data_IF_338680573670
#
_entry.id   IF_338680573670
#
_cell.length_a   1.000
_cell.length_b   1.000
_cell.length_c   1.000
_cell.angle_alpha   90.00
_cell.angle_beta   90.00
_cell.angle_gamma   90.00
#
_symmetry.space_group_name_H-M   'P 1'
#
loop_
_entity.id
_entity.type
_entity.pdbx_description
1 polymer ?
#
# COMPACT_ATOMS: atom_id res chain seq x y z
N UNK A 1 0.25 1.60 27.81
CA UNK A 1 1.06 1.53 28.48
C UNK A 1 2.86 1.86 28.34
N UNK A 2 3.00 2.52 29.30
CA UNK A 2 4.37 3.51 28.59
C UNK A 2 5.62 2.60 29.22
N UNK A 3 6.34 1.83 28.03
CA UNK A 3 7.42 1.09 28.19
C UNK A 3 8.66 1.49 27.86
N UNK A 4 9.55 1.32 28.39
CA UNK A 4 11.01 2.03 28.80
C UNK A 4 12.11 2.26 27.30
N UNK A 5 12.74 3.65 27.01
CA UNK A 5 13.58 3.84 26.09
C UNK A 5 14.75 3.40 27.02
N UNK A 6 15.08 2.14 26.63
CA UNK A 6 16.51 2.06 27.08
C UNK A 6 17.91 2.66 26.26
N UNK A 7 18.33 3.88 26.35
CA UNK A 7 18.90 4.85 25.77
C UNK A 7 20.52 3.94 26.78
N UNK A 8 21.18 3.40 25.47
CA UNK A 8 22.27 3.02 26.47
C UNK A 8 23.37 4.19 25.48
N UNK A 9 24.04 5.60 25.97
CA UNK A 9 24.68 6.17 25.91
C UNK A 9 25.71 5.38 26.60
N UNK A 10 26.98 5.26 26.25
CA UNK A 10 28.57 5.24 26.48
C UNK A 10 29.77 4.88 25.83
N UNK A 11 30.44 5.68 25.84
CA UNK A 11 30.96 6.92 25.61
C UNK A 11 32.70 6.65 25.12
N UNK A 12 33.16 7.67 24.64
CA UNK A 12 34.70 8.24 24.60
C UNK A 12 35.71 7.27 23.41
N UNK A 13 36.31 8.38 23.03
CA UNK A 13 37.55 8.11 22.31
C UNK A 13 38.30 9.45 22.84
N UNK A 14 39.38 9.07 23.46
CA UNK A 14 40.24 10.82 23.98
C UNK A 14 41.27 10.66 22.56
N UNK A 15 41.12 11.74 22.05
CA UNK A 15 42.44 11.89 21.39
C UNK A 15 43.33 12.84 21.88
N UNK A 16 44.56 12.22 22.57
CA UNK A 16 45.60 12.73 22.24
C UNK A 16 46.31 12.60 21.58
N UNK A 17 46.49 13.61 20.98
CA UNK A 17 47.78 13.92 19.96
C UNK A 17 49.21 14.24 20.69
N UNK A 18 49.95 13.38 20.70
CA UNK A 18 51.30 14.04 20.41
C UNK A 18 52.35 13.32 19.56
N UNK A 19 53.22 13.93 19.36
CA UNK A 19 53.99 14.19 17.58
C UNK A 19 55.22 12.52 17.88
N UNK A 20 55.12 12.88 16.35
CA UNK A 20 57.11 12.30 15.90
C UNK A 20 57.49 11.07 16.24
N UNK A 21 57.72 10.07 15.11
CA UNK A 21 58.93 9.26 15.71
C UNK A 21 58.23 7.76 14.40
N UNK A 22 59.19 8.05 13.47
CA UNK A 22 59.15 6.46 12.33
C UNK A 22 59.32 6.01 13.19
N UNK A 23 58.57 4.39 13.08
CA UNK A 23 58.63 3.67 13.39
C UNK A 23 57.67 2.02 12.27
N UNK A 24 58.58 1.49 11.40
CA UNK A 24 57.66 0.66 10.85
C UNK A 24 56.95 -0.31 12.13
N UNK A 25 55.78 -0.30 12.37
CA UNK A 25 55.28 -1.20 12.64
C UNK A 25 53.92 -2.02 11.41
N UNK A 26 54.24 -3.47 11.13
CA UNK A 26 52.93 -3.99 10.76
C UNK A 26 51.78 -4.03 11.50
N UNK A 27 51.04 -2.82 11.66
CA UNK A 27 49.94 -2.75 12.66
C UNK A 27 49.02 -3.93 11.47
N UNK A 28 48.76 -4.94 11.97
CA UNK A 28 47.49 -5.92 11.24
C UNK A 28 46.29 -4.72 11.99
N UNK A 29 45.62 -4.03 11.28
CA UNK A 29 43.93 -3.52 11.52
C UNK A 29 43.12 -5.05 11.60
N UNK A 30 43.23 -4.92 13.17
CA UNK A 30 42.53 -5.47 14.09
C UNK A 30 40.89 -5.49 13.19
N UNK A 31 40.38 -6.25 12.37
CA UNK A 31 39.12 -6.55 12.17
C UNK A 31 38.00 -6.06 13.49
N UNK A 32 37.16 -4.63 13.33
CA UNK A 32 36.24 -4.29 14.23
C UNK A 32 35.39 -5.59 14.75
N UNK A 33 35.53 -5.85 16.43
CA UNK A 33 34.98 -7.05 16.54
C UNK A 33 33.22 -6.68 16.99
N UNK A 34 32.45 -6.95 15.62
CA UNK A 34 31.32 -6.82 15.64
C UNK A 34 30.73 -7.88 16.58
N UNK A 35 30.01 -7.08 17.99
CA UNK A 35 29.50 -7.53 18.74
C UNK A 35 27.64 -8.35 17.94
N UNK A 36 27.54 -9.42 17.92
CA UNK A 36 26.88 -9.93 16.85
C UNK A 36 25.18 -9.63 18.50
N UNK A 37 24.64 -9.01 17.65
CA UNK A 37 23.58 -8.41 18.09
C UNK A 37 22.45 -9.58 18.51
N UNK A 38 22.26 -10.64 19.00
CA UNK A 38 21.20 -11.81 19.33
C UNK A 38 19.78 -11.10 19.07
N UNK A 39 19.01 -11.44 18.18
CA UNK A 39 17.74 -11.24 18.21
C UNK A 39 16.75 -12.00 19.19
N UNK A 40 15.88 -11.91 19.67
CA UNK A 40 14.64 -12.42 19.99
C UNK A 40 13.44 -13.13 18.59
N UNK A 41 14.05 -14.83 18.60
CA UNK A 41 12.78 -15.50 17.69
C UNK A 41 11.82 -16.05 17.90
N UNK A 42 10.67 -15.52 17.79
CA UNK A 42 9.81 -16.06 18.10
C UNK A 42 8.78 -16.93 16.70
N UNK A 43 7.80 -16.92 16.75
CA UNK A 43 6.86 -18.02 15.66
C UNK A 43 5.50 -17.06 15.47
N UNK A 44 4.92 -17.28 14.59
CA UNK A 44 3.80 -15.97 14.53
C UNK A 44 2.80 -17.40 14.73
N UNK A 45 1.10 -17.06 14.82
CA UNK A 45 0.59 -17.90 15.07
C UNK A 45 0.37 -19.28 13.44
N UNK A 46 0.72 -18.54 12.55
CA UNK A 46 0.97 -19.48 11.68
C UNK A 46 2.33 -20.37 11.12
N UNK A 47 3.57 -20.24 12.10
CA UNK A 47 4.51 -20.82 12.22
C UNK A 47 5.92 -20.26 11.35
N UNK A 48 5.83 -18.99 10.80
CA UNK A 48 6.72 -18.54 10.40
C UNK A 48 7.58 -17.93 11.45
N UNK A 49 8.67 -17.79 11.24
CA UNK A 49 9.30 -16.86 12.02
C UNK A 49 9.70 -15.40 12.35
N UNK A 50 9.46 -14.98 13.72
CA UNK A 50 9.72 -13.26 13.57
C UNK A 50 10.87 -12.96 14.65
N UNK A 51 11.57 -12.02 13.53
CA UNK A 51 12.93 -11.76 14.23
C UNK A 51 12.77 -9.98 14.53
N UNK A 52 12.76 -9.30 15.07
CA UNK A 52 12.96 -8.08 15.66
C UNK A 52 11.67 -7.50 15.72
N UNK A 53 10.74 -8.00 15.56
CA UNK A 53 9.16 -7.70 14.68
C UNK A 53 9.00 -7.61 13.74
N UNK A 54 9.60 -8.60 12.67
CA UNK A 54 9.60 -8.88 11.12
C UNK A 54 9.10 -10.17 11.24
N UNK A 55 8.40 -10.40 10.67
CA UNK A 55 8.42 -11.72 10.30
C UNK A 55 9.33 -11.83 8.82
N UNK A 56 9.70 -12.82 8.68
CA UNK A 56 10.83 -13.56 7.61
C UNK A 56 10.04 -14.43 7.39
N UNK A 57 9.78 -14.23 6.00
CA UNK A 57 9.80 -15.26 4.65
C UNK A 57 10.84 -15.99 3.80
N UNK A 58 11.20 -17.25 4.27
CA UNK A 58 12.13 -17.85 3.16
C UNK A 58 11.39 -17.94 1.73
N UNK A 59 11.53 -17.23 0.83
CA UNK A 59 11.11 -17.00 -0.65
C UNK A 59 11.97 -18.13 -1.45
N UNK A 60 11.83 -19.08 -1.62
CA UNK A 60 12.82 -20.55 -2.57
C UNK A 60 13.11 -19.40 -4.18
N UNK A 61 13.82 -18.78 -3.80
CA UNK A 61 14.51 -17.76 -4.52
C UNK A 61 15.57 -18.69 -4.82
N UNK A 62 16.23 -18.76 -5.93
CA UNK A 62 17.77 -19.65 -6.35
C UNK A 62 18.39 -18.89 -5.70
N UNK A 63 18.53 -17.47 -5.34
CA UNK A 63 19.21 -16.73 -4.56
C UNK A 63 19.45 -16.85 -3.04
N UNK A 64 18.79 -17.65 -2.80
CA UNK A 64 18.80 -17.59 -0.84
C UNK A 64 18.27 -16.35 0.04
N UNK A 65 17.48 -15.14 -0.45
CA UNK A 65 17.17 -14.30 0.08
C UNK A 65 16.12 -14.49 0.76
N UNK A 66 15.69 -14.00 2.14
CA UNK A 66 15.48 -13.29 2.99
C UNK A 66 13.73 -12.23 2.58
N UNK A 67 13.15 -12.16 2.77
CA UNK A 67 11.92 -10.89 2.93
C UNK A 67 11.42 -11.04 4.15
N UNK A 68 11.47 -9.86 4.32
CA UNK A 68 11.44 -9.10 5.56
C UNK A 68 10.18 -8.16 5.90
N UNK A 69 8.49 -8.71 6.23
CA UNK A 69 8.03 -8.04 6.33
C UNK A 69 7.62 -7.04 8.10
N UNK A 70 6.94 -5.84 8.23
CA UNK A 70 7.08 -5.46 9.69
C UNK A 70 5.41 -6.47 10.20
N UNK A 71 6.00 -6.95 11.64
CA UNK A 71 5.03 -8.10 11.79
C UNK A 71 4.15 -7.26 12.49
N UNK A 72 2.53 -7.15 12.59
CA UNK A 72 1.88 -6.72 13.28
C UNK A 72 1.15 -7.79 13.94
N UNK A 73 0.91 -7.29 15.63
CA UNK A 73 0.39 -8.24 16.25
C UNK A 73 -1.23 -7.87 16.68
N UNK A 74 -1.53 -6.51 16.68
CA UNK A 74 -2.47 -6.19 16.99
C UNK A 74 -3.26 -5.08 15.48
N UNK A 75 -3.98 -6.50 14.71
CA UNK A 75 -4.51 -5.59 13.05
C UNK A 75 -5.69 -4.59 13.68
N UNK A 76 -5.77 -3.92 12.94
CA UNK A 76 -7.08 -3.30 12.84
C UNK A 76 -8.02 -4.14 11.84
N UNK A 77 -9.39 -3.97 12.31
CA UNK A 77 -10.32 -4.33 11.08
C UNK A 77 -10.29 -3.85 9.95
N UNK A 78 -10.10 -4.55 8.59
CA UNK A 78 -10.31 -4.25 7.47
C UNK A 78 -9.34 -3.76 6.48
N UNK A 79 -7.92 -3.62 7.65
CA UNK A 79 -6.65 -3.47 6.96
C UNK A 79 -6.16 -4.50 6.72
N UNK A 80 -5.35 -4.34 5.14
CA UNK A 80 -4.87 -5.76 5.04
C UNK A 80 -3.30 -5.11 5.05
N UNK A 81 -2.52 -6.04 5.58
CA UNK A 81 -1.13 -5.51 5.99
C UNK A 81 0.11 -6.20 5.20
N UNK A 82 0.82 -6.28 4.69
CA UNK A 82 2.35 -6.93 4.27
C UNK A 82 2.48 -8.30 4.62
N UNK A 83 1.81 -8.74 5.69
CA UNK A 83 2.35 -9.90 6.87
C UNK A 83 1.04 -10.45 6.37
N UNK A 84 -0.16 -10.30 5.98
CA UNK A 84 -0.69 -10.91 5.61
C UNK A 84 -1.06 -10.96 3.89
N UNK A 85 0.19 -10.46 3.58
CA UNK A 85 -0.18 -10.55 1.73
C UNK A 85 0.01 -11.95 1.07
N UNK A 86 0.93 -12.95 1.73
CA UNK A 86 1.32 -14.14 1.03
C UNK A 86 0.28 -15.38 1.58
N UNK A 87 -0.59 -14.87 2.74
CA UNK A 87 -1.62 -15.44 3.09
C UNK A 87 -2.73 -15.12 1.61
N UNK A 88 -2.23 -14.40 1.02
CA UNK A 88 -3.60 -14.34 -0.34
C UNK A 88 -3.37 -15.45 -1.28
N UNK A 89 -4.69 -15.61 -1.77
CA UNK A 89 -5.10 -16.72 -2.41
C UNK A 89 -5.94 -17.50 -1.45
N UNK A 90 -6.20 -17.27 0.22
CA UNK A 90 -7.12 -17.71 0.88
C UNK A 90 -8.47 -16.60 0.34
N UNK A 91 -9.52 -17.28 -0.42
CA UNK A 91 -10.55 -16.52 -0.69
C UNK A 91 -11.22 -16.00 0.37
N UNK A 92 -11.45 -17.00 2.10
CA UNK A 92 -12.01 -16.09 3.16
C UNK A 92 -11.00 -14.97 3.75
N UNK A 93 -9.68 -14.81 3.72
CA UNK A 93 -9.33 -13.54 4.18
C UNK A 93 -9.63 -12.44 3.21
N UNK A 94 -10.16 -12.44 1.83
CA UNK A 94 -10.60 -11.44 1.25
C UNK A 94 -12.21 -11.31 1.60
N UNK A 95 -12.43 -12.40 2.17
CA UNK A 95 -14.04 -12.30 1.97
C UNK A 95 -14.25 -11.42 4.02
N UNK A 96 -13.17 -12.00 4.44
CA UNK A 96 -13.26 -11.35 5.89
C UNK A 96 -13.12 -9.75 5.89
N UNK A 97 -12.30 -9.51 4.94
CA UNK A 97 -11.19 -7.87 5.11
C UNK A 97 -12.70 -7.40 4.78
N UNK A 98 -13.20 -7.54 3.78
CA UNK A 98 -14.43 -7.17 2.84
C UNK A 98 -15.75 -6.90 3.89
N UNK A 99 -15.76 -8.10 4.40
CA UNK A 99 -17.00 -7.60 5.96
C UNK A 99 -16.68 -6.79 6.77
N UNK A 100 -15.49 -6.91 7.26
CA UNK A 100 -14.83 -6.04 7.94
C UNK A 100 -14.78 -4.33 7.58
N UNK A 101 -14.73 -3.82 6.19
CA UNK A 101 -14.52 -3.20 5.92
C UNK A 101 -16.15 -1.95 5.39
N UNK A 102 -16.87 -3.35 5.31
CA UNK A 102 -18.34 -2.87 4.43
C UNK A 102 -19.18 -1.09 5.57
N UNK A 103 -19.39 -0.80 4.95
CA UNK A 103 -20.20 0.66 5.53
C UNK A 103 -21.63 0.33 5.86
N UNK A 104 -22.15 0.50 6.98
CA UNK A 104 -23.37 0.03 7.23
C UNK A 104 -24.49 0.47 6.20
N UNK A 105 -25.86 0.18 6.17
CA UNK A 105 -26.77 0.23 4.88
C UNK A 105 -25.88 0.23 3.40
N UNK A 106 -25.33 -0.81 3.55
CA UNK A 106 -24.91 -0.88 2.08
C UNK A 106 -24.78 -3.00 1.91
N UNK A 107 -24.50 -3.60 0.90
CA UNK A 107 -24.27 -4.49 0.59
C UNK A 107 -22.97 -4.92 -0.49
N UNK A 108 -22.33 -6.07 -0.38
CA UNK A 108 -21.21 -6.12 -1.11
C UNK A 108 -21.79 -7.01 -2.50
N UNK A 109 -21.08 -6.06 -3.64
CA UNK A 109 -21.28 -5.98 -4.67
C UNK A 109 -20.89 -8.10 -5.00
N UNK A 110 -21.63 -8.74 -4.78
CA UNK A 110 -21.48 -10.12 -5.57
C UNK A 110 -21.16 -10.72 -7.12
N UNK A 111 -20.00 -10.89 -7.43
CA UNK A 111 -19.37 -11.14 -8.93
C UNK A 111 -18.59 -10.12 -9.75
N UNK A 112 -17.58 -10.86 -9.90
CA UNK A 112 -16.63 -10.41 -10.37
C UNK A 112 -16.05 -9.44 -10.10
N UNK A 113 -15.82 -9.14 -8.94
CA UNK A 113 -14.52 -7.74 -9.40
C UNK A 113 -13.03 -8.58 -8.94
N UNK A 114 -12.58 -9.21 -10.25
CA UNK A 114 -11.41 -9.06 -10.44
C UNK A 114 -11.17 -7.40 -10.68
N UNK A 115 -11.28 -6.37 -9.85
CA UNK A 115 -11.00 -5.26 -10.34
C UNK A 115 -9.96 -5.27 -9.14
N UNK A 116 -8.95 -5.57 -10.43
CA UNK A 116 -7.00 -5.17 -10.25
C UNK A 116 -7.04 -3.27 -9.72
N UNK A 117 -7.64 -3.14 -8.62
CA UNK A 117 -7.18 -1.71 -8.44
C UNK A 117 -6.26 -1.89 -8.07
N UNK A 118 -5.71 -0.52 -8.09
CA UNK A 118 -4.05 -0.51 -7.94
C UNK A 118 -3.76 -0.66 -6.48
N UNK A 119 -2.68 -1.57 -6.28
CA UNK A 119 -2.39 -2.19 -5.28
C UNK A 119 -0.87 -1.85 -5.09
N UNK A 120 -0.50 -1.02 -4.13
CA UNK A 120 0.65 -0.33 -3.49
C UNK A 120 1.33 -1.09 -2.63
N UNK A 121 2.69 -1.90 -3.35
CA UNK A 121 3.54 -2.29 -1.92
C UNK A 121 5.12 -2.36 -1.94
N UNK A 122 5.72 -1.24 -0.84
CA UNK A 122 6.50 -1.21 -0.96
C UNK A 122 6.97 -1.61 0.27
N UNK A 123 8.77 -2.71 0.27
CA UNK A 123 9.25 -2.45 1.53
C UNK A 123 10.62 -2.64 1.37
N UNK A 124 11.58 -2.94 2.46
CA UNK A 124 13.04 -2.96 2.23
C UNK A 124 13.28 -3.70 3.27
N UNK A 125 14.69 -4.05 3.44
CA UNK A 125 15.17 -5.36 4.14
C UNK A 125 15.69 -4.35 5.20
N UNK A 126 14.85 -4.75 6.36
CA UNK A 126 16.04 -4.07 7.61
C UNK A 126 17.16 -3.96 7.84
N UNK A 127 17.80 -3.18 8.97
CA UNK A 127 19.41 -2.33 8.66
C UNK A 127 19.56 -3.51 9.65
N UNK A 128 19.76 -4.41 10.31
CA UNK A 128 19.88 -5.52 11.04
C UNK A 128 20.07 -6.70 10.08
N UNK A 129 19.43 -6.88 9.30
CA UNK A 129 19.31 -7.72 8.44
C UNK A 129 19.96 -7.89 7.11
N UNK A 130 20.77 -6.83 6.98
CA UNK A 130 21.42 -6.46 5.34
C UNK A 130 23.09 -6.67 5.78
N UNK A 131 23.34 -7.38 6.86
CA UNK A 131 24.23 -8.01 7.19
C UNK A 131 24.51 -9.59 6.81
N UNK A 132 23.21 -10.61 6.66
CA UNK A 132 23.08 -11.38 6.14
C UNK A 132 22.17 -11.60 5.09
N UNK A 133 21.92 -10.43 4.68
CA UNK A 133 20.69 -10.70 3.43
C UNK A 133 21.43 -9.55 2.57
N UNK A 134 21.83 -9.77 1.35
CA UNK A 134 21.35 -8.27 0.45
C UNK A 134 20.39 -7.67 0.66
N UNK A 135 20.36 -6.12 -0.03
CA UNK A 135 19.49 -5.68 0.57
C UNK A 135 18.11 -5.74 -0.59
N UNK A 136 17.44 -6.25 -0.28
CA UNK A 136 16.02 -6.75 -1.00
C UNK A 136 14.96 -5.76 -0.52
N UNK A 137 14.44 -5.03 -1.85
CA UNK A 137 13.39 -3.75 -1.20
C UNK A 137 13.18 -3.66 -2.62
N UNK A 138 11.56 -3.82 -2.14
CA UNK A 138 10.53 -3.00 -3.58
C UNK A 138 10.47 -1.91 -2.94
N UNK A 139 10.82 -0.57 -4.12
CA UNK A 139 10.82 0.69 -3.99
C UNK A 139 9.27 0.94 -4.20
N UNK A 140 8.54 1.82 -3.40
CA UNK A 140 7.44 2.80 -4.05
C UNK A 140 8.11 3.96 -4.39
N UNK A 141 7.87 4.25 -5.78
CA UNK A 141 8.24 5.74 -6.70
C UNK A 141 7.52 6.54 -5.93
N UNK A 142 7.75 7.76 -5.78
CA UNK A 142 7.03 9.13 -5.33
C UNK A 142 5.84 8.96 -5.68
N UNK A 143 5.33 8.80 -6.94
CA UNK A 143 3.75 8.85 -7.27
C UNK A 143 3.48 7.03 -7.93
N UNK A 144 2.54 6.58 -7.81
CA UNK A 144 1.45 5.21 -7.99
C UNK A 144 -0.07 6.21 -8.60
N UNK A 145 -0.15 5.59 -9.67
CA UNK A 145 -1.58 5.82 -10.50
C UNK A 145 -2.17 4.67 -11.28
N UNK A 146 -3.36 4.53 -10.63
CA UNK A 146 -4.13 3.87 -11.49
C UNK A 146 -5.71 4.14 -12.03
N UNK A 147 -6.48 3.45 -12.35
CA UNK A 147 -7.91 3.61 -12.46
C UNK A 147 -8.72 3.04 -11.52
N UNK A 148 -9.63 3.29 -11.20
CA UNK A 148 -10.22 3.04 -9.73
C UNK A 148 -11.11 2.01 -10.66
N UNK A 149 -11.62 1.57 -11.55
CA UNK A 149 -12.05 0.22 -12.17
C UNK A 149 -11.43 -0.48 -13.04
N UNK A 150 -11.35 -1.91 -13.04
CA UNK A 150 -10.96 -2.85 -14.63
C UNK A 150 -12.18 -3.31 -15.07
N UNK A 151 -12.34 -2.56 -16.38
CA UNK A 151 -13.06 -3.78 -17.06
C UNK A 151 -13.52 -5.01 -17.07
N UNK A 152 -14.32 -5.90 -17.76
CA UNK A 152 -14.49 -7.83 -17.54
C UNK A 152 -13.78 -7.69 -19.41
N UNK A 153 -13.00 -8.81 -18.77
CA UNK A 153 -12.25 -9.09 -19.67
C UNK A 153 -12.99 -10.52 -20.34
N UNK A 154 -13.38 -10.31 -21.65
CA UNK A 154 -13.65 -11.88 -22.06
C UNK A 154 -12.41 -12.69 -22.15
N UNK A 155 -12.66 -14.00 -21.07
CA UNK A 155 -11.50 -14.57 -21.49
C UNK A 155 -11.40 -15.63 -22.61
N UNK A 156 -12.02 -15.22 -23.84
CA UNK A 156 -11.91 -16.00 -25.38
C UNK A 156 -10.79 -14.98 -25.81
N UNK A 157 -11.21 -13.61 -25.89
CA UNK A 157 -10.41 -12.77 -26.37
C UNK A 157 -9.37 -11.48 -26.07
N UNK A 158 -9.46 -12.04 -24.76
CA UNK A 158 -7.90 -10.95 -23.90
C UNK A 158 -8.73 -9.54 -24.35
N UNK A 159 -10.02 -8.99 -24.75
CA UNK A 159 -10.64 -7.80 -24.94
C UNK A 159 -11.42 -7.01 -23.97
N UNK A 160 -11.12 -6.02 -23.61
CA UNK A 160 -12.16 -5.22 -22.48
C UNK A 160 -13.44 -4.92 -22.92
N UNK A 161 -14.81 -4.94 -22.75
CA UNK A 161 -15.94 -3.99 -23.24
C UNK A 161 -15.73 -2.68 -22.28
N UNK A 162 -15.96 -1.55 -22.99
CA UNK A 162 -16.51 -0.56 -21.73
C UNK A 162 -17.85 -1.16 -21.92
N UNK A 163 -18.74 -1.84 -21.61
CA UNK A 163 -19.82 -1.77 -20.99
C UNK A 163 -20.46 -0.30 -20.24
N UNK A 164 -21.46 0.29 -21.08
CA UNK A 164 -22.23 1.41 -20.29
C UNK A 164 -22.53 0.99 -18.97
N UNK A 165 -22.74 -0.15 -18.56
CA UNK A 165 -22.84 -0.70 -16.78
C UNK A 165 -21.78 -0.78 -16.16
N UNK A 166 -20.17 -0.83 -16.70
CA UNK A 166 -19.36 -1.11 -15.65
C UNK A 166 -18.59 -0.35 -14.58
N UNK A 167 -19.48 0.81 -14.94
CA UNK A 167 -19.32 2.38 -14.07
C UNK A 167 -20.35 2.54 -13.02
N UNK A 168 -21.32 2.05 -13.35
CA UNK A 168 -23.14 2.50 -12.74
C UNK A 168 -23.09 1.62 -11.25
N UNK A 169 -21.98 0.81 -11.30
CA UNK A 169 -22.97 -0.46 -10.32
C UNK A 169 -21.97 -0.59 -8.97
N UNK A 170 -21.12 0.90 -8.99
CA UNK A 170 -20.70 0.89 -7.68
C UNK A 170 -20.62 2.26 -7.05
N UNK A 171 -21.17 2.08 -5.71
CA UNK A 171 -21.53 3.33 -5.19
C UNK A 171 -20.39 3.89 -4.18
N UNK A 172 -19.76 2.66 -3.75
CA UNK A 172 -18.76 3.02 -2.42
C UNK A 172 -17.78 1.98 -2.51
N UNK A 173 -16.56 2.14 -2.51
CA UNK A 173 -15.19 1.38 -1.94
C UNK A 173 -14.45 1.98 -1.26
N UNK A 174 -14.02 0.84 -0.96
CA UNK A 174 -13.24 0.79 0.72
C UNK A 174 -11.64 0.31 0.21
N UNK A 175 -10.43 1.27 0.77
CA UNK A 175 -9.24 0.94 0.42
C UNK A 175 -8.47 1.16 1.94
N UNK A 176 -7.84 0.22 1.97
CA UNK A 176 -6.83 -0.57 3.27
C UNK A 176 -5.60 0.37 3.38
N UNK A 177 -5.31 1.03 4.44
CA UNK A 177 -4.24 1.91 4.08
C UNK A 177 -3.56 1.13 5.10
N UNK A 178 -2.11 0.55 5.32
CA UNK A 178 -1.37 -0.48 6.10
C UNK A 178 0.37 0.82 5.88
N UNK A 179 0.32 2.06 6.70
CA UNK A 179 1.17 2.80 6.54
C UNK A 179 2.98 2.62 7.46
N UNK A 180 2.24 1.63 8.65
CA UNK A 180 3.28 1.25 9.31
C UNK A 180 4.20 2.33 10.58
N UNK A 181 2.93 3.36 10.90
CA UNK A 181 3.25 4.62 11.53
C UNK A 181 4.13 4.38 12.82
N UNK A 182 3.70 3.25 13.64
CA UNK A 182 3.92 3.12 14.53
C UNK A 182 5.49 2.04 14.93
N UNK A 183 5.42 1.66 13.47
CA UNK A 183 6.66 0.74 13.20
C UNK A 183 8.07 1.51 13.59
N UNK A 184 9.26 0.53 14.51
CA UNK A 184 10.56 1.03 15.27
C UNK A 184 10.95 2.18 14.09
N UNK A 185 11.68 3.51 14.22
CA UNK A 185 12.36 4.42 14.15
C UNK A 185 11.49 4.95 13.47
N UNK A 186 10.74 4.91 12.42
CA UNK A 186 10.31 5.98 11.33
C UNK A 186 8.85 5.80 11.52
N UNK A 187 8.81 6.89 11.31
CA UNK A 187 6.75 7.66 12.10
C UNK A 187 5.81 7.06 10.82
N UNK A 188 5.96 6.34 9.87
CA UNK A 188 5.41 5.32 8.47
C UNK A 188 5.46 6.73 7.35
N UNK A 189 5.39 6.63 5.94
CA UNK A 189 4.89 7.70 4.80
C UNK A 189 3.92 8.39 5.36
N UNK A 190 3.76 9.50 4.76
CA UNK A 190 2.35 10.51 4.25
C UNK A 190 1.92 9.68 2.70
N UNK A 191 0.40 9.63 3.03
CA UNK A 191 0.25 9.50 1.37
C UNK A 191 -1.25 10.60 1.64
N UNK A 192 -0.67 11.19 0.26
CA UNK A 192 -1.31 12.23 -0.27
C UNK A 192 -2.34 11.63 -2.17
N UNK A 193 -3.50 11.09 -1.28
CA UNK A 193 -4.54 10.28 -2.37
C UNK A 193 -5.15 11.69 -3.15
N UNK A 194 -5.20 11.39 -4.32
CA UNK A 194 -6.01 12.49 -5.00
C UNK A 194 -7.29 11.80 -5.88
N UNK A 195 -8.22 11.80 -6.26
CA UNK A 195 -9.10 11.69 -6.90
C UNK A 195 -9.53 11.84 -8.14
N UNK A 196 -9.29 11.58 -9.68
CA UNK A 196 -9.53 12.78 -10.74
C UNK A 196 -10.88 11.67 -11.35
N UNK A 197 -11.88 12.39 -11.83
CA UNK A 197 -12.79 11.89 -13.20
C UNK A 197 -12.67 11.80 -14.03
N UNK A 198 -12.24 11.13 -14.74
CA UNK A 198 -12.24 11.04 -16.26
C UNK A 198 -13.37 11.59 -16.96
N UNK A 199 -13.51 12.29 -17.89
CA UNK A 199 -15.31 12.87 -18.93
C UNK A 199 -14.86 11.34 -19.31
N UNK A 200 -16.40 11.53 -19.32
CA UNK A 200 -17.24 9.99 -20.45
C UNK A 200 -16.91 10.32 -21.63
N UNK A 201 -17.13 11.43 -22.04
CA UNK A 201 -16.41 12.03 -23.60
C UNK A 201 -15.00 11.41 -24.21
N UNK A 202 -14.56 12.05 -23.33
CA UNK A 202 -12.29 11.69 -23.13
C UNK A 202 -12.05 10.24 -23.51
N UNK A 203 -13.22 9.54 -22.51
CA UNK A 203 -12.87 8.07 -22.22
C UNK A 203 -13.23 6.92 -23.30
N UNK A 204 -14.46 7.81 -23.64
CA UNK A 204 -15.41 6.97 -25.60
C UNK A 204 -14.21 7.00 -26.12
N UNK A 205 -13.59 8.72 -26.40
CA UNK A 205 -13.33 8.86 -27.83
C UNK A 205 -11.87 8.24 -27.58
N UNK A 206 -11.30 7.54 -26.50
CA UNK A 206 -9.89 7.23 -26.63
C UNK A 206 -9.82 6.03 -26.48
N UNK A 207 -11.04 5.18 -26.02
CA UNK A 207 -10.80 4.12 -25.96
C UNK A 207 -12.26 2.98 -26.43
N UNK A 208 -12.87 4.02 -26.93
CA UNK A 208 -13.90 3.47 -27.85
C UNK A 208 -15.16 2.48 -27.19
N UNK A 209 -15.34 1.51 -27.75
CA UNK A 209 -15.95 0.47 -26.93
C UNK A 209 -15.40 -0.75 -26.68
N UNK A 210 -14.60 -1.23 -27.29
CA UNK A 210 -13.77 -2.29 -27.23
C UNK A 210 -12.03 -1.88 -27.55
N UNK A 211 -11.36 -2.31 -25.96
CA UNK A 211 -10.12 -2.23 -25.90
C UNK A 211 -9.47 -2.99 -25.27
N UNK A 212 -7.72 -2.92 -25.13
CA UNK A 212 -7.22 -4.29 -24.15
C UNK A 212 -6.18 -2.78 -23.08
N UNK A 213 -5.65 -4.15 -22.19
CA UNK A 213 -4.50 -3.53 -21.24
C UNK A 213 -4.07 -2.80 -21.86
N UNK A 214 -3.35 -2.62 -22.88
CA UNK A 214 -1.80 -1.98 -23.60
C UNK A 214 -2.62 -0.46 -23.89
N UNK A 215 -3.84 -0.46 -24.34
CA UNK A 215 -4.80 0.81 -24.31
C UNK A 215 -5.35 1.47 -23.40
N UNK A 216 -5.49 0.98 -22.28
CA UNK A 216 -5.64 1.16 -21.21
C UNK A 216 -4.48 2.09 -20.60
N UNK A 217 -3.62 1.30 -20.37
CA UNK A 217 -1.97 1.87 -19.89
C UNK A 217 -1.58 3.19 -21.00
N UNK A 218 -1.19 2.98 -22.20
CA UNK A 218 -1.34 4.01 -22.72
C UNK A 218 -2.10 5.16 -22.75
N UNK A 219 -3.11 5.30 -21.80
CA UNK A 219 -4.33 6.43 -21.74
C UNK A 219 -3.82 6.73 -20.68
N UNK A 220 -3.38 5.99 -19.65
CA UNK A 220 -3.01 6.03 -18.41
C UNK A 220 -1.97 6.99 -18.56
N UNK A 221 -0.87 6.70 -19.02
CA UNK A 221 0.18 7.38 -19.38
C UNK A 221 0.10 8.95 -19.72
N UNK A 222 -1.11 8.96 -21.34
CA UNK A 222 -1.01 10.19 -21.64
C UNK A 222 -1.90 11.19 -20.42
N UNK A 223 -2.82 10.96 -19.71
CA UNK A 223 -3.26 11.42 -18.55
C UNK A 223 -1.89 11.67 -18.01
N UNK A 224 -1.08 10.95 -17.06
CA UNK A 224 0.33 11.52 -16.62
C UNK A 224 0.75 12.52 -17.13
N UNK A 225 1.43 12.11 -18.40
CA UNK A 225 1.93 13.01 -19.36
C UNK A 225 1.56 14.58 -19.41
N UNK A 226 0.21 14.86 -19.67
CA UNK A 226 -1.06 15.82 -19.30
C UNK A 226 -0.98 16.43 -17.98
N UNK A 227 -0.24 15.72 -16.98
CA UNK A 227 -0.32 16.16 -15.29
C UNK A 227 -2.72 16.15 -15.42
N UNK A 228 -2.64 15.07 -15.51
CA UNK A 228 -4.00 14.76 -15.55
C UNK A 228 -5.09 16.30 -15.86
N UNK A 229 -4.57 17.23 -17.01
CA UNK A 229 -5.22 18.00 -16.88
C UNK A 229 -6.57 17.64 -17.73
N UNK A 230 -6.62 16.83 -18.18
CA UNK A 230 -8.01 17.11 -19.17
C UNK A 230 -8.87 15.98 -18.46
N UNK A 231 -8.03 15.92 -17.05
CA UNK A 231 -9.74 14.76 -16.00
C UNK A 231 -9.84 16.21 -15.00
N UNK A 232 -10.97 15.90 -14.45
CA UNK A 232 -11.41 16.50 -13.08
C UNK A 232 -11.16 16.29 -12.20
N UNK A 233 -10.33 17.05 -11.28
CA UNK A 233 -10.01 16.78 -9.87
C UNK A 233 -11.22 16.85 -8.96
N UNK A 234 -11.21 15.83 -8.37
CA UNK A 234 -12.94 15.41 -7.67
C UNK A 234 -12.45 15.72 -6.05
N UNK A 235 -11.50 14.95 -5.29
CA UNK A 235 -11.24 15.13 -4.00
C UNK A 235 -9.24 15.09 -3.87
N UNK A 236 -9.24 15.28 -2.79
CA UNK A 236 -7.60 14.91 -1.88
C UNK A 236 -7.85 15.05 -0.74
N UNK A 237 -7.02 13.59 -0.05
CA UNK A 237 -6.89 13.16 1.23
C UNK A 237 -5.99 12.94 1.05
N UNK A 238 -5.54 13.70 2.60
CA UNK A 238 -4.14 13.58 3.04
C UNK A 238 -3.95 12.57 4.19
N UNK A 239 -3.73 10.98 3.92
CA UNK A 239 -3.88 10.16 4.80
C UNK A 239 -2.35 9.49 5.77
N UNK A 240 -2.37 9.79 7.00
CA UNK A 240 -0.76 9.82 7.78
C UNK A 240 -1.27 8.71 8.98
N UNK A 241 -2.42 7.70 8.83
CA UNK A 241 -2.74 6.91 10.11
C UNK A 241 -3.17 5.69 9.12
N UNK A 242 -2.68 4.21 9.71
CA UNK A 242 -3.19 3.47 9.15
C UNK A 242 -4.99 3.04 8.97
N UNK A 243 -5.47 2.75 8.73
CA UNK A 243 -7.03 2.46 8.32
C UNK A 243 -7.55 1.99 7.07
N UNK A 244 -8.55 2.00 7.18
CA UNK A 244 -9.57 1.64 5.96
C UNK A 244 -10.53 3.25 5.57
N UNK A 245 -10.07 3.62 4.12
CA UNK A 245 -10.59 4.89 3.86
C UNK A 245 -11.45 4.39 2.63
N UNK A 246 -12.38 5.16 2.50
CA UNK A 246 -13.93 5.06 1.45
C UNK A 246 -13.47 5.83 0.39
N UNK A 247 -13.91 5.71 -0.74
CA UNK A 247 -14.58 6.94 -1.79
C UNK A 247 -15.61 6.44 -2.25
N UNK A 248 -16.93 7.49 -1.92
CA UNK A 248 -17.80 7.47 -2.56
C UNK A 248 -18.15 8.11 -3.73
N UNK A 249 -18.41 7.15 -4.61
CA UNK A 249 -18.67 7.25 -5.85
C UNK A 249 -19.69 8.12 -6.39
N UNK A 250 -20.96 7.57 -5.56
CA UNK A 250 -22.37 7.87 -5.37
C UNK A 250 -21.96 9.75 -5.64
N UNK A 251 -21.34 10.24 -4.66
CA UNK A 251 -21.50 11.64 -4.62
C UNK A 251 -20.97 12.74 -5.60
N UNK A 252 -19.67 12.08 -6.45
CA UNK A 252 -19.14 12.34 -7.45
C UNK A 252 -19.76 12.08 -8.91
N UNK A 253 -20.66 11.42 -8.97
CA UNK A 253 -21.28 10.22 -10.34
C UNK A 253 -22.72 11.66 -9.99
N UNK A 254 -22.78 12.28 -10.82
CA UNK A 254 -23.80 12.26 -11.65
C UNK A 254 -23.77 11.25 -12.78
N UNK A 255 -25.01 10.38 -12.88
CA UNK A 255 -24.61 9.23 -13.89
C UNK A 255 -24.20 9.90 -15.19
N UNK A 256 -23.85 8.72 -15.28
CA UNK A 256 -22.86 9.48 -16.75
C UNK A 256 -21.95 10.17 -16.93
N UNK A 257 -21.13 10.87 -16.14
CA UNK A 257 -19.96 12.15 -16.00
C UNK A 257 -19.39 11.72 -16.34
N UNK A 258 -18.58 10.91 -15.69
CA UNK A 258 -17.53 10.34 -16.41
C UNK A 258 -17.49 8.61 -16.30
N UNK A 259 -16.31 8.51 -17.41
CA UNK A 259 -15.82 7.07 -17.73
C UNK A 259 -14.62 6.24 -16.99
N UNK A 260 -14.32 6.83 -16.23
CA UNK A 260 -13.33 5.98 -15.06
C UNK A 260 -13.05 7.16 -13.72
N UNK A 261 -12.44 6.50 -13.03
CA UNK A 261 -11.43 7.15 -11.49
C UNK A 261 -10.19 7.22 -11.83
N UNK A 262 -9.53 8.41 -11.99
CA UNK A 262 -8.07 7.95 -11.66
C UNK A 262 -7.71 8.20 -10.13
N UNK A 263 -6.45 7.25 -9.35
CA UNK A 263 -6.67 7.56 -8.22
C UNK A 263 -5.18 7.19 -8.00
N UNK A 264 -4.88 8.83 -7.77
CA UNK A 264 -3.20 8.83 -7.92
C UNK A 264 -2.71 8.90 -6.06
N UNK A 265 -1.35 8.01 -5.88
CA UNK A 265 -1.46 8.11 -4.39
C UNK A 265 0.34 8.91 -4.29
N UNK A 266 0.50 9.96 -3.74
CA UNK A 266 1.46 10.61 -3.71
C UNK A 266 2.31 10.47 -2.10
N UNK A 267 3.91 10.13 -2.17
CA UNK A 267 4.05 9.29 -0.71
C UNK A 267 5.67 10.61 -0.81
N UNK A 268 5.25 10.83 1.28
CA UNK A 268 5.98 12.43 1.32
C UNK A 268 7.30 11.76 1.03
N UNK A 269 7.79 10.42 0.91
CA UNK A 269 9.55 10.06 1.87
C UNK A 269 9.51 8.92 0.31
N UNK A 270 10.97 9.08 0.29
CA UNK A 270 11.50 8.08 -0.49
C UNK A 270 12.16 6.56 0.08
N UNK A 271 11.10 5.80 -0.78
CA UNK A 271 11.34 4.13 -0.28
C UNK A 271 12.12 3.33 0.25
N UNK A 272 13.51 3.67 0.20
CA UNK A 272 14.01 3.16 1.40
C UNK A 272 13.85 2.60 2.71
N UNK A 273 12.64 3.18 3.52
CA UNK A 273 12.72 2.65 4.81
C UNK A 273 10.73 2.37 4.90
N UNK A 274 9.94 2.79 3.46
CA UNK A 274 8.50 2.85 3.61
C UNK A 274 8.17 0.97 3.25
N UNK A 275 7.49 0.41 4.68
CA UNK A 275 6.67 -0.26 4.55
C UNK A 275 5.32 0.15 4.45
N UNK A 276 4.62 -0.36 3.17
CA UNK A 276 3.05 0.27 2.74
C UNK A 276 2.97 -1.00 1.81
N UNK A 277 1.41 -0.60 2.49
CA UNK A 277 0.41 -2.04 1.85
C UNK A 277 -0.94 -1.05 1.35
N UNK A 278 -1.70 -0.36 0.36
CA UNK A 278 -2.71 -0.36 0.00
C UNK A 278 -3.17 -0.88 -0.67
N UNK A 279 -4.36 -1.28 -0.64
CA UNK A 279 -5.79 -2.24 -1.39
C UNK A 279 -6.64 -2.20 -1.19
N UNK A 280 -7.48 -1.85 -2.21
CA UNK A 280 -8.67 -2.47 -2.45
C UNK A 280 -9.67 -3.23 -1.72
N UNK A 281 -9.93 -3.23 -0.81
CA UNK A 281 -10.60 -4.47 0.22
C UNK A 281 -12.00 -4.95 -0.22
N UNK A 282 -12.85 -3.88 -0.91
CA UNK A 282 -14.20 -4.14 -0.82
C UNK A 282 -14.80 -2.81 -1.95
N UNK A 283 -16.11 -3.19 -2.66
CA UNK A 283 -16.81 -2.25 -3.27
C UNK A 283 -18.18 -2.92 -3.14
N UNK A 284 -19.20 -1.91 -3.15
CA UNK A 284 -20.18 -1.65 -2.12
C UNK A 284 -21.31 -0.67 -2.50
N UNK A 285 -22.69 -1.34 -2.70
CA UNK A 285 -23.89 -0.42 -3.19
C UNK A 285 -24.57 0.01 -2.08
N UNK A 286 -25.02 0.93 -2.01
CA UNK A 286 -25.87 1.52 -0.79
C UNK A 286 -27.66 0.85 -0.87
N UNK A 287 -28.17 0.09 -0.29
CA UNK A 287 -29.81 -0.56 0.14
C UNK A 287 -30.32 0.15 0.77
N UNK A 288 -30.10 0.62 1.84
CA UNK A 288 -30.54 1.38 2.96
C UNK A 288 -29.51 3.14 3.05
N UNK A 289 -30.07 4.25 2.13
CA UNK A 289 -29.71 5.51 2.12
C UNK A 289 -29.87 6.14 3.88
N UNK A 290 -30.88 5.92 4.58
CA UNK A 290 -30.41 6.26 6.02
C UNK A 290 -29.53 5.98 6.90
N UNK A 291 -29.39 4.47 6.54
CA UNK A 291 -28.16 3.96 7.61
C UNK A 291 -26.94 4.31 6.94
N UNK A 292 -26.84 4.20 5.90
CA UNK A 292 -25.26 4.83 5.44
C UNK A 292 -25.27 6.27 5.48
N UNK A 293 -26.01 7.30 5.32
CA UNK A 293 -25.80 8.37 5.65
C UNK A 293 -25.69 8.64 7.35
N UNK A 294 -25.91 8.01 7.80
CA UNK A 294 -25.94 7.93 9.24
C UNK A 294 -24.15 7.46 9.50
N UNK A 295 -23.70 6.03 8.68
CA UNK A 295 -22.35 5.70 9.40
C UNK A 295 -21.78 6.66 8.71
N UNK A 296 -21.95 7.52 7.31
CA UNK A 296 -20.83 8.40 6.35
C UNK A 296 -20.54 9.70 7.40
N UNK A 297 -21.51 10.20 8.18
CA UNK A 297 -21.52 11.24 9.22
C UNK A 297 -19.83 10.81 10.42
N UNK A 298 -20.72 9.39 10.72
CA UNK A 298 -19.83 8.84 11.91
C UNK A 298 -18.39 8.84 11.40
N UNK A 299 -18.22 8.74 10.22
CA UNK A 299 -16.52 8.18 9.97
C UNK A 299 -16.53 9.02 8.65
N UNK A 300 -17.04 10.47 8.64
CA UNK A 300 -16.55 11.70 7.98
C UNK A 300 -15.14 11.68 7.73
N UNK A 301 -13.87 11.82 8.98
CA UNK A 301 -12.64 11.57 8.62
C UNK A 301 -11.65 10.53 7.41
N UNK A 302 -12.37 9.02 7.51
CA UNK A 302 -12.46 8.04 6.69
C UNK A 302 -12.31 8.51 5.14
N UNK A 303 -13.83 9.77 4.75
CA UNK A 303 -14.10 9.96 3.65
C UNK A 303 -13.09 10.13 2.44
N UNK A 304 -12.81 9.95 1.52
CA UNK A 304 -11.64 10.88 0.60
C UNK A 304 -12.41 11.19 -0.35
N UNK A 305 -13.38 12.25 -0.20
CA UNK A 305 -14.33 13.13 -0.88
C UNK A 305 -14.41 14.55 -0.83
#
# INVERSE_FOLDING_TARGET
MKRKIACVLLAAISLQLLSCGQHDSNETLTEPNYVLQEYETTKSENGYSIVNDFMVYDEPSPSGLYVYYPYVEEKKKGVSYLDDMYIRGNSARDEELQGEARPDGTSSKLGNSACDSMIVNAWSTPDFALKYNSDSSKGVGDERVGFAFSYLINDGDKEYKSGDDAMADVDVAAYSFALYEDFKDYGGPVCTVEIYGVPQALFKEKLGKKFNSDKLYDFLDKLKKDNYKSCELLATKRITETDVYYIDYSEFSKKGQYGNYVIKYTFSEKPRYNWVNTVKVGCYNINDEAKYTSWKREHAEKMIN
#
